data_IF_838420613477
#
_entry.id   IF_838420613477
#
_cell.length_a   1.000
_cell.length_b   1.000
_cell.length_c   1.000
_cell.angle_alpha   90.00
_cell.angle_beta   90.00
_cell.angle_gamma   90.00
#
_symmetry.space_group_name_H-M   'P 1'
#
loop_
_entity.id
_entity.type
_entity.pdbx_description
1 polymer ?
#
# COMPACT_ATOMS: atom_id res chain seq x y z
N UNK A 1 13.25 6.29 -20.75
CA UNK A 1 11.20 6.08 -20.54
C UNK A 1 11.03 6.03 -19.22
N UNK A 2 9.47 6.52 -18.66
CA UNK A 2 9.05 6.20 -17.65
C UNK A 2 8.73 4.63 -17.62
N UNK A 3 8.34 3.88 -16.70
CA UNK A 3 8.26 2.27 -16.01
C UNK A 3 6.89 2.56 -16.63
N UNK A 4 6.01 1.87 -16.96
CA UNK A 4 4.40 1.58 -16.75
C UNK A 4 4.37 1.35 -15.31
N UNK A 5 3.57 1.47 -14.30
CA UNK A 5 3.34 0.44 -12.77
C UNK A 5 2.60 -0.13 -13.00
N UNK A 6 1.67 -0.23 -13.88
CA UNK A 6 0.41 -1.02 -14.36
C UNK A 6 -0.06 -1.09 -15.93
N UNK A 7 -0.77 -2.03 -16.38
CA UNK A 7 -1.52 -2.20 -17.58
C UNK A 7 -2.57 -2.55 -17.58
N UNK A 8 -3.90 -2.16 -17.96
CA UNK A 8 -5.04 -2.82 -17.99
C UNK A 8 -5.66 -2.04 -19.43
N UNK A 9 -7.37 -1.52 -19.11
CA UNK A 9 -8.27 -0.98 -19.74
C UNK A 9 -9.36 0.05 -18.90
N UNK A 10 -9.38 1.11 -19.38
CA UNK A 10 -10.58 1.87 -19.09
C UNK A 10 -11.86 1.15 -19.63
N UNK A 11 -12.92 1.31 -18.86
CA UNK A 11 -14.19 -0.40 -18.81
C UNK A 11 -15.34 1.50 -18.60
N UNK A 12 -16.32 1.51 -19.43
CA UNK A 12 -17.85 2.42 -19.33
C UNK A 12 -18.47 1.62 -19.86
N UNK A 13 -19.57 1.00 -19.36
CA UNK A 13 -20.78 0.74 -20.16
C UNK A 13 -20.62 -0.54 -20.99
N UNK A 14 -20.58 -0.01 -22.29
CA UNK A 14 -19.69 -1.24 -23.35
C UNK A 14 -18.28 -0.77 -23.97
N UNK A 15 -17.64 0.32 -23.93
CA UNK A 15 -16.63 0.30 -23.98
C UNK A 15 -15.61 0.43 -23.39
N UNK A 16 -14.66 -0.43 -24.02
CA UNK A 16 -13.02 -0.76 -23.18
C UNK A 16 -11.72 -0.55 -24.30
N UNK A 17 -10.93 0.50 -23.38
CA UNK A 17 -9.83 1.37 -23.98
C UNK A 17 -8.71 0.43 -23.17
N UNK A 18 -7.77 0.02 -24.25
CA UNK A 18 -6.57 -0.32 -23.56
C UNK A 18 -5.89 0.80 -23.40
N UNK A 19 -5.17 0.86 -21.91
CA UNK A 19 -4.08 1.87 -21.47
C UNK A 19 -2.96 1.49 -20.58
N UNK A 20 -2.05 1.92 -20.35
CA UNK A 20 -0.68 1.77 -20.11
C UNK A 20 -0.93 2.94 -18.74
N UNK A 21 -0.40 2.59 -17.19
CA UNK A 21 -0.70 3.35 -16.16
C UNK A 21 1.19 4.06 -15.88
N UNK A 22 1.11 5.16 -15.36
CA UNK A 22 2.77 5.91 -15.00
C UNK A 22 2.53 6.73 -13.84
N UNK A 23 3.20 6.64 -13.21
CA UNK A 23 3.27 7.83 -12.07
C UNK A 23 4.08 9.37 -12.64
N UNK A 24 2.74 10.23 -12.46
CA UNK A 24 3.11 11.71 -12.49
C UNK A 24 3.90 12.49 -11.62
N UNK A 25 3.87 11.60 -10.58
CA UNK A 25 5.46 11.91 -9.41
C UNK A 25 6.41 11.09 -9.70
N UNK A 26 7.54 12.15 -9.53
CA UNK A 26 8.66 11.59 -8.85
C UNK A 26 9.36 12.09 -7.94
N UNK A 27 9.27 11.33 -6.90
CA UNK A 27 10.18 11.55 -5.51
C UNK A 27 11.54 11.68 -6.33
N UNK A 28 12.11 12.62 -5.43
CA UNK A 28 13.39 13.51 -5.63
C UNK A 28 14.24 13.60 -4.08
N UNK A 29 13.85 12.46 -3.27
CA UNK A 29 14.31 12.70 -1.90
C UNK A 29 15.83 12.24 -1.99
N UNK A 30 16.82 13.24 -0.88
CA UNK A 30 18.09 12.49 -0.53
C UNK A 30 17.74 11.48 -0.31
N UNK A 31 19.10 10.27 -1.24
CA UNK A 31 19.24 9.22 -0.46
C UNK A 31 20.46 8.90 -0.32
N UNK A 32 20.13 9.11 1.25
CA UNK A 32 21.17 9.11 2.44
C UNK A 32 21.95 8.07 2.95
N UNK A 33 22.84 7.06 2.54
CA UNK A 33 23.42 5.32 3.43
C UNK A 33 23.17 5.71 4.62
N UNK A 34 22.94 5.34 5.25
CA UNK A 34 22.92 5.00 6.75
C UNK A 34 24.42 4.09 7.25
N UNK A 35 25.24 5.07 7.79
CA UNK A 35 26.44 4.15 8.70
C UNK A 35 27.17 4.10 10.19
N UNK A 36 27.29 3.54 10.25
CA UNK A 36 28.17 3.60 11.84
C UNK A 36 29.05 5.03 12.17
N UNK A 37 28.53 4.96 12.93
CA UNK A 37 29.26 6.69 13.44
C UNK A 37 30.66 6.29 13.93
N UNK A 38 30.90 5.12 13.93
CA UNK A 38 32.11 4.41 14.49
C UNK A 38 33.29 4.62 13.62
N UNK A 39 33.33 3.17 12.73
CA UNK A 39 33.81 3.21 11.43
C UNK A 39 33.71 3.57 10.31
N UNK A 40 32.39 4.26 9.78
CA UNK A 40 31.68 4.23 8.38
C UNK A 40 31.00 3.32 7.61
N UNK A 41 30.99 2.39 8.05
CA UNK A 41 30.79 1.34 7.05
C UNK A 41 29.11 1.42 7.13
N UNK A 42 28.84 0.65 5.90
CA UNK A 42 26.86 1.11 5.39
C UNK A 42 26.57 0.11 6.76
N UNK A 43 25.55 0.40 7.05
CA UNK A 43 24.57 -0.54 7.85
C UNK A 43 23.59 -1.29 7.33
N UNK A 44 23.52 -2.50 7.23
CA UNK A 44 22.70 -3.71 6.77
C UNK A 44 21.53 -3.77 8.04
N UNK A 45 20.55 -4.29 7.47
CA UNK A 45 18.98 -4.45 7.57
C UNK A 45 18.65 -5.54 7.93
N UNK A 46 18.31 -6.58 8.91
CA UNK A 46 18.10 -8.27 9.04
C UNK A 46 16.64 -8.17 9.44
N UNK A 47 16.13 -8.98 9.03
CA UNK A 47 14.63 -9.70 9.58
C UNK A 47 14.94 -10.69 10.31
N UNK A 48 14.25 -10.50 11.16
CA UNK A 48 14.50 -11.70 12.67
C UNK A 48 13.43 -12.26 13.42
N UNK A 49 12.94 -13.11 13.17
CA UNK A 49 12.30 -14.00 14.42
C UNK A 49 12.04 -13.05 15.75
N UNK A 50 11.42 -12.54 16.29
CA UNK A 50 11.06 -11.93 17.76
C UNK A 50 11.19 -13.42 18.70
N UNK A 51 10.92 -14.17 18.39
CA UNK A 51 10.65 -15.02 19.34
C UNK A 51 11.96 -16.07 19.87
N UNK A 52 12.85 -16.35 18.66
CA UNK A 52 14.09 -17.06 18.53
C UNK A 52 14.89 -15.87 17.97
N UNK A 53 15.29 -15.10 17.83
CA UNK A 53 16.26 -14.01 17.14
C UNK A 53 17.22 -14.59 15.97
N UNK A 54 16.10 -15.73 15.14
CA UNK A 54 16.82 -16.08 13.89
C UNK A 54 16.42 -15.37 12.63
N UNK A 55 17.07 -15.24 11.85
CA UNK A 55 17.15 -14.34 10.33
C UNK A 55 15.93 -15.60 9.60
N UNK A 56 15.17 -14.22 9.29
CA UNK A 56 13.84 -14.80 7.91
C UNK A 56 13.92 -14.54 6.97
N UNK A 57 13.94 -15.19 5.51
CA UNK A 57 14.40 -15.37 4.72
C UNK A 57 12.83 -14.86 3.96
N UNK A 58 12.65 -14.05 3.07
CA UNK A 58 11.28 -13.44 2.43
C UNK A 58 10.59 -14.29 1.98
N UNK A 59 10.69 -15.73 1.70
CA UNK A 59 9.51 -16.77 1.17
C UNK A 59 9.05 -17.09 2.62
N UNK A 60 9.57 -17.18 3.74
CA UNK A 60 8.93 -17.51 5.11
C UNK A 60 8.02 -16.50 5.82
N UNK A 61 8.03 -15.05 4.97
CA UNK A 61 7.06 -14.02 5.50
C UNK A 61 5.66 -13.93 5.45
N UNK A 62 4.89 -14.52 5.52
CA UNK A 62 3.32 -14.75 5.74
C UNK A 62 2.87 -13.45 6.25
N UNK A 63 1.64 -13.12 5.69
CA UNK A 63 0.88 -12.04 6.19
C UNK A 63 -0.48 -12.41 6.72
N UNK A 64 -0.44 -11.63 8.43
CA UNK A 64 -1.26 -11.82 9.22
C UNK A 64 -2.51 -10.53 9.36
N UNK A 65 -3.65 -10.65 9.46
CA UNK A 65 -4.35 -9.93 10.06
C UNK A 65 -5.17 -10.13 11.69
N UNK A 66 -4.71 -9.40 12.66
CA UNK A 66 -4.86 -9.59 13.96
C UNK A 66 -6.49 -9.18 14.35
N UNK A 67 -7.49 -10.14 14.33
CA UNK A 67 -8.86 -9.82 14.46
C UNK A 67 -9.40 -9.77 16.47
N UNK A 68 -8.28 -10.80 17.06
CA UNK A 68 -8.25 -10.71 18.42
C UNK A 68 -6.76 -10.66 19.17
N UNK A 69 -6.63 -9.77 20.11
CA UNK A 69 -5.55 -9.27 20.81
C UNK A 69 -5.09 -10.96 20.65
N UNK A 70 -3.36 -11.06 19.73
CA UNK A 70 -2.42 -12.55 19.61
C UNK A 70 -2.98 -13.48 18.75
N UNK A 71 -4.29 -12.91 18.16
CA UNK A 71 -5.28 -14.04 17.42
C UNK A 71 -4.96 -13.63 15.70
N UNK A 72 -4.00 -14.67 15.00
CA UNK A 72 -3.91 -13.94 13.30
C UNK A 72 -5.07 -14.55 12.68
N UNK A 73 -5.36 -14.25 11.72
CA UNK A 73 -5.88 -14.88 10.76
C UNK A 73 -4.73 -14.68 9.55
N UNK A 74 -4.12 -15.94 8.78
CA UNK A 74 -3.25 -15.71 7.94
C UNK A 74 -3.57 -15.74 6.57
N UNK A 75 -3.80 -14.53 5.82
CA UNK A 75 -3.87 -14.08 4.35
C UNK A 75 -2.96 -14.57 3.86
N UNK A 76 -2.96 -15.51 2.16
CA UNK A 76 -2.10 -15.82 1.25
C UNK A 76 -2.28 -14.72 0.18
N UNK A 77 -1.59 -14.49 -0.69
CA UNK A 77 -1.65 -13.31 -1.37
C UNK A 77 -2.96 -14.08 -2.60
N UNK A 78 -3.42 -15.88 -2.60
CA UNK A 78 -4.14 -16.06 -3.31
C UNK A 78 -5.90 -15.85 -2.96
N UNK A 79 -5.69 -15.65 -1.34
CA UNK A 79 -6.96 -15.41 -0.97
C UNK A 79 -7.50 -13.95 -1.42
N UNK A 80 -6.05 -13.07 -0.95
CA UNK A 80 -6.47 -11.38 -1.62
C UNK A 80 -6.44 -11.21 -2.69
N UNK A 81 -6.26 -12.35 -4.16
CA UNK A 81 -7.25 -12.64 -5.36
C UNK A 81 -8.14 -13.19 -5.02
N UNK A 82 -8.50 -13.77 -4.74
CA UNK A 82 -10.06 -14.12 -4.95
C UNK A 82 -10.62 -13.63 -4.20
N UNK A 83 -10.28 -12.43 -3.16
CA UNK A 83 -11.63 -11.86 -2.77
C UNK A 83 -11.91 -10.31 -4.10
N UNK A 84 -10.90 -10.24 -4.93
CA UNK A 84 -11.18 -9.10 -5.77
C UNK A 84 -10.61 -9.62 -7.29
N UNK A 85 -11.17 -10.81 -7.62
CA UNK A 85 -10.67 -10.87 -9.00
C UNK A 85 -10.82 -10.16 -10.25
N UNK A 86 -12.57 -9.88 -9.86
CA UNK A 86 -12.70 -9.29 -10.87
C UNK A 86 -12.36 -7.81 -11.72
N UNK A 87 -11.82 -6.90 -10.85
CA UNK A 87 -11.54 -5.36 -10.66
C UNK A 87 -9.46 -5.60 -11.50
N UNK A 88 -8.95 -6.76 -11.29
CA UNK A 88 -7.38 -6.60 -11.07
C UNK A 88 -6.43 -5.96 -12.39
N UNK A 89 -7.48 -6.07 -13.32
CA UNK A 89 -7.09 -5.03 -14.94
C UNK A 89 -7.54 -4.05 -15.25
N UNK A 90 -8.82 -3.59 -14.60
CA UNK A 90 -9.97 -2.53 -15.25
C UNK A 90 -9.86 -1.07 -14.42
N UNK A 91 -9.96 -0.29 -15.35
CA UNK A 91 -10.35 1.33 -14.29
C UNK A 91 -11.86 1.56 -14.68
N UNK A 92 -13.25 0.77 -14.05
CA UNK A 92 -14.35 0.89 -14.35
C UNK A 92 -14.74 2.32 -13.96
N UNK A 93 -15.15 3.32 -14.90
CA UNK A 93 -15.80 4.27 -14.37
C UNK A 93 -17.73 3.90 -13.90
N UNK A 94 -17.65 4.60 -13.14
CA UNK A 94 -18.87 4.69 -12.21
C UNK A 94 -19.96 5.54 -12.62
N UNK A 95 -19.36 6.98 -12.67
CA UNK A 95 -20.34 8.06 -12.71
C UNK A 95 -19.56 9.15 -13.44
N UNK A 96 -20.41 10.36 -14.06
CA UNK A 96 -19.28 11.39 -13.90
C UNK A 96 -19.96 12.88 -13.27
N UNK A 97 -18.82 13.28 -13.02
CA UNK A 97 -19.47 14.35 -11.97
C UNK A 97 -18.70 15.55 -12.44
N UNK A 98 -19.11 16.95 -11.83
CA UNK A 98 -18.42 18.37 -12.38
C UNK A 98 -17.15 18.39 -11.41
N UNK A 99 -15.95 19.09 -12.09
CA UNK A 99 -14.74 19.15 -11.27
C UNK A 99 -14.89 19.50 -9.72
N UNK A 100 -15.69 20.84 -9.43
CA UNK A 100 -15.78 21.13 -8.20
C UNK A 100 -16.49 20.79 -7.71
N UNK A 101 -17.66 19.64 -8.06
CA UNK A 101 -18.14 18.50 -6.83
C UNK A 101 -17.05 17.91 -6.17
N UNK A 102 -15.79 17.31 -6.35
CA UNK A 102 -15.07 16.60 -5.66
C UNK A 102 -14.01 17.63 -5.10
N UNK A 103 -13.96 18.06 -3.83
CA UNK A 103 -12.58 19.26 -2.55
C UNK A 103 -11.89 18.55 -2.90
N UNK A 104 -10.31 19.18 -3.08
CA UNK A 104 -9.11 18.97 -3.17
C UNK A 104 -8.94 18.54 -1.50
N UNK A 105 -9.40 17.97 -0.97
CA UNK A 105 -8.95 16.99 0.48
C UNK A 105 -9.13 15.65 -0.44
N UNK A 106 -9.95 15.45 -1.31
CA UNK A 106 -9.95 13.85 -1.90
C UNK A 106 -9.08 13.71 -2.26
N UNK A 107 -8.42 14.27 -3.24
CA UNK A 107 -7.27 14.22 -3.67
C UNK A 107 -6.18 13.52 -3.02
N UNK A 108 -5.89 12.29 -3.99
CA UNK A 108 -3.95 12.00 -3.22
C UNK A 108 -3.16 11.61 -4.06
N UNK A 109 -2.86 10.26 -4.90
CA UNK A 109 -1.68 10.69 -5.96
C UNK A 109 -2.16 10.74 -7.59
N UNK A 110 -1.44 11.50 -8.34
CA UNK A 110 -1.87 11.56 -9.78
C UNK A 110 -1.10 10.56 -10.49
N UNK A 111 -1.50 10.13 -11.49
CA UNK A 111 -0.67 8.91 -12.54
C UNK A 111 -1.16 9.68 -13.87
N UNK A 112 -0.68 9.25 -14.82
CA UNK A 112 -0.29 9.78 -16.37
C UNK A 112 -1.42 8.16 -17.21
N UNK A 113 -2.06 8.00 -17.83
CA UNK A 113 -2.49 7.02 -19.03
C UNK A 113 -2.43 7.51 -19.75
N UNK A 114 -1.77 6.48 -21.02
CA UNK A 114 -1.41 6.48 -22.00
C UNK A 114 -1.95 5.72 -22.62
N UNK A 115 -2.76 5.85 -24.50
CA UNK A 115 -3.25 4.75 -24.59
C UNK A 115 -2.23 3.42 -25.05
N UNK A 116 -2.92 2.69 -24.61
CA UNK A 116 -2.39 1.03 -25.15
C UNK A 116 -2.61 0.79 -26.60
N UNK A 117 -1.75 -0.47 -27.12
CA UNK A 117 -1.71 -0.89 -29.14
C UNK A 117 -3.36 -1.08 -28.96
N UNK A 118 -3.46 -0.25 -30.40
CA UNK A 118 -4.53 -0.05 -30.72
C UNK A 118 -6.00 1.04 -29.95
N UNK A 119 -6.10 1.15 -28.95
CA UNK A 119 -6.68 2.09 -27.73
C UNK A 119 -6.84 4.11 -28.46
N UNK A 120 -5.40 4.11 -29.03
CA UNK A 120 -5.65 5.58 -29.69
C UNK A 120 -6.69 6.04 -30.37
N UNK A 121 -7.45 6.17 -30.58
CA UNK A 121 -8.54 6.28 -31.62
C UNK A 121 -9.60 6.81 -30.58
N UNK A 122 -10.30 5.75 -29.34
CA UNK A 122 -10.85 5.83 -28.62
C UNK A 122 -10.53 6.48 -27.13
N UNK A 123 -9.57 6.19 -26.83
CA UNK A 123 -8.74 7.09 -25.79
C UNK A 123 -8.94 8.31 -26.21
N UNK A 124 -8.78 9.26 -27.41
CA UNK A 124 -8.62 10.76 -28.03
C UNK A 124 -10.17 11.14 -27.68
N UNK A 125 -11.32 9.77 -28.14
CA UNK A 125 -12.75 10.23 -28.08
C UNK A 125 -13.01 10.70 -26.58
N UNK A 126 -12.60 9.70 -25.60
CA UNK A 126 -12.83 9.93 -24.09
C UNK A 126 -12.50 11.20 -24.03
N UNK A 127 -10.62 11.56 -24.08
CA UNK A 127 -10.41 12.57 -23.47
C UNK A 127 -11.38 14.03 -24.57
N UNK A 128 -11.30 13.98 -25.40
CA UNK A 128 -12.08 15.36 -25.69
C UNK A 128 -13.50 15.26 -25.26
N UNK A 129 -13.79 14.71 -25.00
CA UNK A 129 -15.40 13.95 -24.70
C UNK A 129 -16.03 14.58 -23.34
N UNK A 130 -14.44 14.29 -22.21
CA UNK A 130 -14.35 14.74 -21.08
C UNK A 130 -14.32 16.39 -21.19
N UNK A 131 -13.40 16.43 -21.96
CA UNK A 131 -12.75 18.21 -21.82
C UNK A 131 -14.03 19.01 -22.67
N UNK A 132 -14.96 18.70 -23.34
CA UNK A 132 -15.94 19.05 -24.00
C UNK A 132 -17.10 19.15 -22.95
N UNK A 133 -17.46 17.85 -21.68
CA UNK A 133 -18.22 18.20 -21.17
C UNK A 133 -18.29 18.64 -19.54
N UNK A 134 -17.32 18.99 -19.26
CA UNK A 134 -16.49 19.47 -17.95
C UNK A 134 -16.59 18.69 -16.68
N UNK A 135 -16.60 17.63 -17.10
CA UNK A 135 -16.95 16.51 -16.25
C UNK A 135 -15.66 15.60 -15.64
N UNK A 136 -15.56 15.21 -14.53
CA UNK A 136 -14.73 13.90 -14.68
C UNK A 136 -15.36 12.86 -14.19
N UNK A 137 -14.81 11.51 -14.63
CA UNK A 137 -14.64 10.80 -14.62
C UNK A 137 -14.89 9.99 -12.80
N UNK A 138 -15.31 9.52 -12.32
CA UNK A 138 -15.57 8.54 -10.93
C UNK A 138 -15.27 7.16 -11.81
N UNK A 139 -13.99 6.59 -10.57
CA UNK A 139 -13.88 5.37 -11.17
C UNK A 139 -13.49 4.36 -10.21
N UNK A 140 -12.93 3.03 -10.30
CA UNK A 140 -12.43 1.90 -9.70
C UNK A 140 -11.79 1.57 -10.16
N UNK A 141 -10.27 1.18 -9.52
CA UNK A 141 -9.13 0.57 -10.53
C UNK A 141 -8.77 0.02 -9.09
N UNK A 142 -8.20 -1.40 -9.33
CA UNK A 142 -7.03 -2.39 -8.50
C UNK A 142 -5.53 -1.93 -8.81
N UNK A 143 -4.46 -1.46 -7.82
CA UNK A 143 -3.47 -1.19 -7.97
C UNK A 143 -3.09 -2.49 -7.36
N UNK A 144 -2.47 -3.12 -7.72
CA UNK A 144 -0.89 -4.44 -7.03
C UNK A 144 -2.46 -5.43 -6.48
N UNK A 145 -2.96 -5.02 -5.27
CA UNK A 145 -4.10 -5.74 -4.25
C UNK A 145 -4.33 -4.89 -3.84
N UNK A 146 -4.58 -3.65 -3.45
CA UNK A 146 -6.08 -2.68 -3.37
C UNK A 146 -6.85 -1.88 -4.14
N UNK A 147 -7.90 -2.11 -3.64
CA UNK A 147 -9.01 -1.15 -4.86
C UNK A 147 -8.69 0.48 -4.25
N UNK A 148 -9.18 1.32 -5.41
CA UNK A 148 -8.77 2.21 -5.09
C UNK A 148 -9.72 3.17 -5.56
N UNK A 149 -10.19 4.25 -4.99
CA UNK A 149 -11.44 5.26 -5.97
C UNK A 149 -10.02 5.91 -6.46
N UNK A 150 -10.50 6.25 -7.93
CA UNK A 150 -10.34 8.12 -8.62
C UNK A 150 -11.14 8.34 -9.69
N UNK A 151 -10.92 9.49 -9.89
CA UNK A 151 -11.08 10.64 -10.87
C UNK A 151 -9.89 10.26 -12.10
N UNK A 152 -10.95 10.29 -13.06
CA UNK A 152 -10.32 10.50 -14.58
C UNK A 152 -10.38 11.72 -14.76
N UNK A 153 -9.18 13.18 -15.25
CA UNK A 153 -9.50 14.16 -15.33
C UNK A 153 -9.11 14.13 -17.12
N UNK A 154 -9.84 14.99 -18.04
CA UNK A 154 -8.87 14.63 -19.05
C UNK A 154 -7.73 16.21 -19.08
N UNK A 155 -6.80 16.72 -19.73
CA UNK A 155 -5.92 17.74 -20.02
C UNK A 155 -5.68 17.86 -21.12
N UNK A 156 -5.12 18.84 -21.83
CA UNK A 156 -4.58 18.96 -23.11
C UNK A 156 -4.18 17.94 -23.81
N UNK A 157 -2.88 17.12 -23.20
CA UNK A 157 -2.50 16.00 -23.91
C UNK A 157 -2.21 14.72 -23.31
N UNK A 158 -3.37 14.54 -22.56
CA UNK A 158 -4.21 12.96 -21.96
C UNK A 158 -5.23 12.85 -21.08
N UNK A 159 -5.25 12.39 -19.91
CA UNK A 159 -6.11 11.68 -19.15
C UNK A 159 -5.35 11.13 -17.91
N UNK A 160 -5.57 12.33 -17.13
CA UNK A 160 -4.76 11.79 -15.51
C UNK A 160 -5.53 11.42 -14.58
N UNK A 161 -5.02 10.08 -13.97
CA UNK A 161 -5.96 9.42 -12.95
C UNK A 161 -5.26 9.73 -11.71
N UNK A 162 -6.22 10.72 -10.97
CA UNK A 162 -5.76 10.96 -9.70
C UNK A 162 -6.62 9.93 -8.16
N UNK A 163 -5.71 9.26 -7.40
CA UNK A 163 -6.40 8.04 -6.60
C UNK A 163 -7.26 9.42 -5.79
N UNK A 164 -8.27 8.95 -5.13
CA UNK A 164 -8.82 9.40 -4.29
C UNK A 164 -9.30 8.77 -2.66
N UNK A 165 -9.27 9.58 -2.01
CA UNK A 165 -9.60 8.86 -0.53
C UNK A 165 -10.24 8.50 -0.40
N UNK A 166 -11.69 7.27 0.68
CA UNK A 166 -12.67 7.58 0.61
C UNK A 166 -12.38 8.05 1.84
N UNK A 167 -14.04 8.61 2.04
CA UNK A 167 -14.74 9.40 3.20
C UNK A 167 -14.92 8.75 4.74
N UNK A 168 -14.41 7.48 4.58
CA UNK A 168 -13.70 7.27 6.19
C UNK A 168 -12.23 7.03 6.72
N UNK A 169 -11.33 7.57 5.19
CA UNK A 169 -10.29 8.57 5.61
C UNK A 169 -10.03 9.32 6.04
N UNK A 170 -10.91 10.47 6.05
CA UNK A 170 -11.14 11.90 6.14
C UNK A 170 -11.55 12.41 7.12
N UNK A 171 -10.80 12.74 8.11
CA UNK A 171 -10.61 13.19 9.47
C UNK A 171 -12.13 14.19 9.53
N UNK A 172 -13.30 14.52 10.21
CA UNK A 172 -13.89 15.25 10.34
C UNK A 172 -13.49 16.94 11.12
N UNK A 173 -14.29 18.09 11.17
CA UNK A 173 -13.70 19.05 12.19
C UNK A 173 -14.39 19.53 13.26
N UNK A 174 -15.16 18.43 13.91
CA UNK A 174 -15.80 18.95 14.88
C UNK A 174 -14.98 18.34 16.45
N UNK A 175 -13.70 17.87 16.15
CA UNK A 175 -13.35 17.91 16.87
C UNK A 175 -12.02 18.98 16.96
N UNK A 176 -11.87 20.13 16.46
CA UNK A 176 -11.29 21.30 15.90
C UNK A 176 -11.47 22.60 16.72
N UNK A 177 -10.69 23.06 17.19
CA UNK A 177 -11.15 24.51 18.34
C UNK A 177 -11.00 25.69 16.60
N UNK A 178 -12.22 25.67 15.86
CA UNK A 178 -12.42 26.25 14.67
C UNK A 178 -13.55 27.43 15.12
N UNK A 179 -12.54 29.31 15.04
CA UNK A 179 -13.64 30.19 14.81
C UNK A 179 -15.20 29.65 14.36
N UNK A 180 -16.01 30.96 14.77
CA UNK A 180 -17.34 30.15 14.42
C UNK A 180 -17.36 31.01 13.13
N UNK A 181 -18.30 30.09 12.32
CA UNK A 181 -18.18 30.42 10.68
C UNK A 181 -18.95 31.86 10.30
N UNK A 182 -18.27 32.42 9.57
CA UNK A 182 -18.23 33.92 8.85
C UNK A 182 -18.55 34.94 9.72
N UNK A 183 -18.12 36.16 9.39
CA UNK A 183 -17.93 37.73 9.92
C UNK A 183 -17.96 37.86 11.03
N UNK A 184 -19.76 37.50 11.57
CA UNK A 184 -20.42 37.44 12.90
C UNK A 184 -20.15 36.97 13.61
N UNK A 185 -19.41 35.61 13.58
CA UNK A 185 -19.13 34.55 14.96
C UNK A 185 -17.77 34.90 14.86
N UNK A 186 -17.05 36.25 14.34
CA UNK A 186 -15.33 36.68 14.75
C UNK A 186 -15.57 37.96 15.03
N UNK A 187 -16.52 38.73 14.78
CA UNK A 187 -16.33 40.14 14.64
C UNK A 187 -15.85 40.63 13.96
N UNK A 188 -15.30 40.10 12.81
CA UNK A 188 -14.48 40.82 12.07
C UNK A 188 -15.76 41.95 11.05
N UNK A 189 -14.94 42.81 10.88
CA UNK A 189 -15.22 44.28 10.10
C UNK A 189 -15.33 44.27 8.79
N UNK A 190 -16.21 44.96 7.58
CA UNK A 190 -16.07 45.09 6.55
C UNK A 190 -14.47 45.53 6.32
N UNK A 191 -13.84 46.94 6.98
CA UNK A 191 -12.50 47.45 6.81
C UNK A 191 -11.48 46.49 6.84
N UNK A 192 -11.66 45.23 7.92
CA UNK A 192 -10.34 44.75 8.00
C UNK A 192 -10.30 43.72 7.00
N UNK A 193 -11.92 43.29 6.16
CA UNK A 193 -11.58 42.49 4.95
C UNK A 193 -11.16 43.59 3.81
N UNK A 194 -11.48 44.67 3.61
CA UNK A 194 -10.79 45.37 2.77
C UNK A 194 -9.74 45.58 2.34
N UNK A 195 -8.62 45.65 4.10
CA UNK A 195 -7.73 46.05 4.05
C UNK A 195 -6.15 44.22 3.67
N UNK A 196 -7.20 43.35 4.36
CA UNK A 196 -6.50 42.19 3.56
C UNK A 196 -7.05 41.80 2.54
N UNK A 197 -7.55 41.75 1.35
CA UNK A 197 -8.36 41.82 -0.11
C UNK A 197 -6.72 42.92 -0.47
N UNK A 198 -6.89 43.80 -0.09
CA UNK A 198 -5.62 44.68 -0.80
C UNK A 198 -4.07 44.05 -0.41
N UNK A 199 -3.85 43.74 0.26
CA UNK A 199 -2.67 42.61 0.86
C UNK A 199 -2.69 41.53 0.13
N UNK A 200 -3.72 40.74 -0.27
CA UNK A 200 -3.74 39.28 -1.07
C UNK A 200 -3.74 39.76 -2.13
N UNK A 201 -4.32 40.75 -2.64
CA UNK A 201 -4.19 41.69 -4.37
C UNK A 201 -2.34 41.86 -4.77
N UNK A 202 -2.37 42.86 -3.71
CA UNK A 202 -0.70 43.28 -3.52
C UNK A 202 0.16 42.15 -3.75
N UNK A 203 -0.26 40.83 -3.17
CA UNK A 203 0.43 39.77 -2.97
C UNK A 203 0.37 38.54 -3.92
N UNK A 204 -0.39 38.90 -4.89
CA UNK A 204 -0.83 38.13 -6.28
C UNK A 204 -0.29 37.70 -7.28
N UNK A 205 0.54 36.56 -7.60
CA UNK A 205 1.20 36.17 -8.32
C UNK A 205 0.87 35.42 -9.68
N UNK A 206 1.15 35.18 -10.96
CA UNK A 206 1.02 33.75 -11.39
C UNK A 206 1.38 32.77 -11.44
N UNK A 207 1.06 31.96 -11.19
CA UNK A 207 1.38 30.42 -10.58
C UNK A 207 2.48 29.70 -11.73
N UNK A 208 4.02 30.06 -11.99
CA UNK A 208 4.73 29.16 -12.49
C UNK A 208 5.61 27.87 -11.40
N UNK A 209 5.00 26.91 -11.13
CA UNK A 209 5.90 25.71 -10.59
C UNK A 209 7.17 25.90 -10.59
N UNK A 210 7.65 26.12 -11.50
CA UNK A 210 9.16 26.86 -11.64
C UNK A 210 9.74 27.74 -10.76
N UNK A 211 9.13 28.71 -10.50
CA UNK A 211 9.61 29.76 -9.39
C UNK A 211 9.55 28.83 -7.92
N UNK A 212 9.60 27.73 -7.51
CA UNK A 212 9.40 26.65 -6.34
C UNK A 212 10.12 25.58 -6.05
N UNK A 213 11.40 26.19 -5.38
CA UNK A 213 12.65 24.51 -5.40
C UNK A 213 12.55 24.65 -3.87
N UNK A 214 13.11 23.13 -3.70
CA UNK A 214 13.16 22.57 -2.47
C UNK A 214 14.72 23.30 -2.03
N UNK A 215 14.78 24.24 -1.39
CA UNK A 215 15.85 25.12 -0.88
C UNK A 215 16.22 23.99 0.27
N UNK A 216 15.96 23.23 0.97
CA UNK A 216 16.64 22.44 2.37
C UNK A 216 17.45 21.62 1.17
N UNK A 217 17.09 21.06 0.11
CA UNK A 217 17.86 19.82 -0.43
C UNK A 217 19.07 20.79 -1.20
N UNK A 218 18.97 21.64 -1.44
CA UNK A 218 19.91 22.40 -2.45
C UNK A 218 20.84 22.71 -1.33
N UNK A 219 20.14 23.34 0.46
CA UNK A 219 21.37 23.50 1.22
C UNK A 219 22.03 22.41 1.52
N UNK A 220 21.53 21.53 1.75
CA UNK A 220 22.04 19.92 2.52
C UNK A 220 23.39 19.53 1.32
N UNK A 221 23.38 19.95 -0.14
CA UNK A 221 23.86 19.64 -1.29
C UNK A 221 24.97 20.41 -1.31
N UNK A 222 24.73 21.81 -0.89
CA UNK A 222 25.87 23.01 -1.26
C UNK A 222 26.88 22.57 0.10
N UNK A 223 26.01 22.19 1.62
CA UNK A 223 26.85 21.92 2.99
C UNK A 223 27.98 20.51 2.31
N UNK A 224 27.18 19.96 1.67
CA UNK A 224 28.16 18.71 1.01
C UNK A 224 29.19 18.62 0.17
N UNK A 225 28.71 19.74 -0.40
CA UNK A 225 30.07 20.38 -1.40
C UNK A 225 31.46 20.80 -0.56
N UNK A 226 30.43 22.10 0.56
CA UNK A 226 31.82 22.47 1.30
C UNK A 226 32.50 21.83 1.97
N UNK A 227 31.64 20.54 2.40
CA UNK A 227 32.70 19.35 3.06
C UNK A 227 33.60 18.51 1.77
N UNK A 228 33.57 18.12 1.06
CA UNK A 228 34.24 17.84 -0.06
C UNK A 228 35.36 18.95 -0.27
N UNK A 229 35.40 19.95 -0.54
CA UNK A 229 36.03 20.91 -0.66
C UNK A 229 37.24 21.26 0.00
N UNK A 230 36.67 20.59 1.35
CA UNK A 230 37.06 21.17 2.67
C UNK A 230 38.03 19.79 2.94
N UNK A 231 38.03 18.53 2.13
CA UNK A 231 38.65 17.20 2.57
C UNK A 231 38.19 16.74 3.55
N UNK A 232 36.69 16.67 3.98
CA UNK A 232 36.14 15.86 5.11
C UNK A 232 35.70 14.95 5.04
N UNK A 233 36.11 14.12 3.73
CA UNK A 233 35.33 13.06 2.90
C UNK A 233 36.03 11.45 3.66
N UNK A 234 35.39 10.45 3.91
CA UNK A 234 36.48 9.52 4.62
C UNK A 234 35.70 7.86 3.86
N UNK A 235 36.96 7.64 2.78
CA UNK A 235 37.12 6.33 1.94
C UNK A 235 36.75 5.46 3.01
N UNK A 236 35.78 4.32 2.32
CA UNK A 236 35.14 3.43 3.42
C UNK A 236 36.39 2.50 2.49
N UNK A 237 37.37 2.20 3.52
CA UNK A 237 37.79 0.81 3.14
C UNK A 237 37.10 -0.44 3.25
N UNK A 238 36.64 -0.64 2.50
CA UNK A 238 36.12 -1.91 2.12
C UNK A 238 36.73 -2.91 2.97
N UNK A 239 36.01 -3.82 3.89
CA UNK A 239 36.87 -5.05 4.56
C UNK A 239 36.86 -6.31 3.09
N UNK A 240 38.31 -6.20 3.27
CA UNK A 240 38.93 -7.45 2.18
C UNK A 240 37.90 -8.40 1.76
N UNK A 241 37.99 -8.56 0.85
CA UNK A 241 37.01 -10.32 0.30
C UNK A 241 37.73 -11.47 0.79
N UNK A 242 39.10 -11.35 1.81
CA UNK A 242 39.57 -12.15 2.00
C UNK A 242 39.42 -13.11 3.43
N UNK A 243 38.25 -12.18 4.35
CA UNK A 243 37.79 -12.28 5.57
C UNK A 243 36.45 -14.10 5.06
N UNK A 244 35.82 -13.55 4.07
CA UNK A 244 35.24 -14.87 3.66
C UNK A 244 35.78 -15.99 3.57
N UNK A 245 35.82 -17.18 4.64
CA UNK A 245 36.63 -18.75 4.94
C UNK A 245 35.83 -19.53 3.35
N UNK A 246 36.84 -19.31 2.47
CA UNK A 246 36.54 -20.11 1.40
C UNK A 246 36.29 -21.59 1.94
N UNK A 247 35.53 -22.25 1.93
CA UNK A 247 34.88 -23.64 1.97
C UNK A 247 35.83 -24.23 0.83
N UNK A 248 36.54 -24.51 1.11
CA UNK A 248 37.37 -25.35 0.36
C UNK A 248 36.57 -26.97 0.47
N UNK A 249 36.31 -27.38 -0.29
CA UNK A 249 35.73 -28.64 -0.62
C UNK A 249 37.23 -29.44 -0.30
N UNK A 250 37.92 -30.35 0.73
CA UNK A 250 38.74 -30.93 0.54
C UNK A 250 38.43 -32.42 0.40
N UNK A 251 38.14 -32.79 -1.19
CA UNK A 251 37.92 -33.67 -1.95
C UNK A 251 38.82 -34.39 -2.25
N UNK A 252 39.46 -35.25 -0.79
CA UNK A 252 40.29 -35.94 -0.77
C UNK A 252 40.63 -37.08 -1.90
N UNK A 253 41.48 -37.40 -2.85
CA UNK A 253 41.57 -37.94 -4.15
C UNK A 253 41.38 -39.69 -3.48
N UNK A 254 40.31 -39.72 -3.63
CA UNK A 254 39.69 -41.31 -3.54
C UNK A 254 40.41 -42.26 -4.47
N UNK A 255 40.56 -41.67 -5.28
CA UNK A 255 41.29 -42.65 -6.73
C UNK A 255 42.55 -42.72 -6.30
N UNK A 256 43.52 -41.86 -6.02
CA UNK A 256 44.61 -42.37 -5.28
C UNK A 256 44.84 -43.04 -3.97
N UNK A 257 44.25 -43.25 -3.28
CA UNK A 257 43.86 -43.42 -1.93
C UNK A 257 43.66 -44.98 -2.43
N UNK A 258 42.68 -45.11 -3.84
CA UNK A 258 42.82 -46.59 -4.28
C UNK A 258 43.78 -47.31 -5.19
N UNK A 259 44.06 -46.63 -5.66
CA UNK A 259 45.26 -47.06 -6.25
C UNK A 259 46.75 -46.96 -5.47
N UNK A 260 46.72 -46.91 -3.88
CA UNK A 260 47.96 -47.28 -3.03
C UNK A 260 47.46 -48.37 -2.14
N UNK A 261 45.84 -48.21 -2.39
CA UNK A 261 45.28 -49.61 -1.67
C UNK A 261 45.52 -51.21 -2.54
N UNK A 262 45.13 -51.35 -3.72
CA UNK A 262 45.12 -52.04 -4.86
C UNK A 262 46.72 -52.74 -5.14
N UNK A 263 47.80 -51.55 -4.89
CA UNK A 263 49.14 -52.01 -5.50
C UNK A 263 50.23 -53.05 -4.66
N UNK A 264 49.94 -54.10 -3.98
CA UNK A 264 50.84 -54.75 -3.28
C UNK A 264 50.43 -55.85 -2.28
N UNK A 265 50.77 -57.61 -3.49
CA UNK A 265 51.13 -58.82 -2.58
C UNK A 265 51.67 -59.45 -4.18
N UNK A 266 52.57 -60.56 -4.08
CA UNK A 266 52.76 -61.36 -2.93
C UNK A 266 53.45 -61.64 -2.00
N UNK A 267 53.80 -62.41 -0.68
CA UNK A 267 54.40 -63.63 -0.08
C UNK A 267 55.20 -63.21 1.05
N UNK A 268 55.44 -64.41 1.41
CA UNK A 268 55.04 -65.77 2.26
C UNK A 268 55.37 -66.63 3.33
N UNK A 269 54.56 -66.35 4.71
CA UNK A 269 53.92 -67.51 5.53
C UNK A 269 54.82 -67.69 6.73
N UNK A 270 53.42 -67.95 7.80
CA UNK A 270 53.71 -68.79 8.67
C UNK A 270 54.94 -68.03 9.88
N UNK A 271 54.57 -68.27 10.97
CA UNK A 271 54.04 -69.22 12.07
C UNK A 271 53.24 -69.01 13.29
N UNK A 272 52.00 -69.79 13.93
CA UNK A 272 51.86 -69.80 15.67
C UNK A 272 50.79 -68.50 16.62
N UNK A 273 50.20 -68.66 17.42
CA UNK A 273 49.81 -68.70 18.42
C UNK A 273 49.56 -69.22 19.06
N UNK A 274 48.47 -69.72 20.36
CA UNK A 274 48.04 -68.62 20.80
C UNK A 274 47.85 -68.45 22.59
N UNK A 275 46.95 -68.04 23.43
CA UNK A 275 46.63 -66.94 23.93
C UNK A 275 46.77 -67.00 25.86
N UNK A 276 46.65 -66.26 27.12
CA UNK A 276 44.95 -66.90 26.77
C UNK A 276 44.08 -65.40 27.58
N UNK A 277 43.08 -65.28 27.61
CA UNK A 277 41.96 -64.84 29.03
C UNK A 277 41.67 -63.09 29.19
N UNK A 278 41.38 -62.41 29.85
CA UNK A 278 39.75 -62.17 29.60
C UNK A 278 39.10 -61.43 30.89
N UNK A 279 37.74 -61.26 30.75
CA UNK A 279 37.08 -59.75 31.87
C UNK A 279 37.27 -58.44 31.62
N UNK A 280 36.26 -57.29 31.33
CA UNK A 280 35.18 -57.53 32.11
C UNK A 280 35.03 -56.42 33.17
N UNK A 281 34.28 -55.87 33.53
CA UNK A 281 33.33 -54.82 34.68
C UNK A 281 33.98 -53.67 34.71
N UNK A 282 33.59 -52.52 35.08
CA UNK A 282 32.28 -52.00 35.66
C UNK A 282 31.98 -50.83 36.23
N UNK A 283 30.81 -50.34 36.41
CA UNK A 283 30.27 -49.28 37.25
C UNK A 283 30.92 -47.70 37.52
N UNK A 284 30.60 -46.78 37.92
CA UNK A 284 28.82 -45.53 37.97
C UNK A 284 28.94 -44.78 38.52
N UNK A 285 28.26 -43.42 38.45
CA UNK A 285 28.14 -42.45 39.23
C UNK A 285 29.19 -41.28 39.92
N UNK A 286 28.82 -40.41 40.93
CA UNK A 286 27.91 -39.77 41.10
C UNK A 286 27.49 -38.30 40.45
N UNK A 287 26.81 -37.58 39.65
CA UNK A 287 25.93 -36.97 40.68
C UNK A 287 26.54 -35.63 41.58
N UNK A 288 25.79 -34.66 41.85
CA UNK A 288 25.55 -33.09 41.88
C UNK A 288 25.64 -32.90 43.74
N UNK A 289 24.89 -31.77 44.28
CA UNK A 289 24.79 -30.18 43.61
C UNK A 289 25.26 -29.18 44.65
N UNK A 290 24.49 -27.95 44.54
CA UNK A 290 25.46 -26.95 44.74
C UNK A 290 25.03 -26.33 46.34
N UNK A 291 25.55 -25.66 47.23
CA UNK A 291 25.38 -24.56 48.34
C UNK A 291 24.67 -22.92 47.74
N UNK A 292 23.31 -22.63 48.75
CA UNK A 292 22.78 -21.01 48.35
C UNK A 292 22.66 -20.67 50.20
N UNK A 293 22.45 -19.07 50.31
CA UNK A 293 22.69 -17.83 50.74
C UNK A 293 23.81 -17.51 51.43
N UNK A 294 23.53 -16.20 52.36
CA UNK A 294 22.54 -15.66 53.04
C UNK A 294 22.94 -13.82 52.76
N UNK A 295 21.97 -13.08 52.71
CA UNK A 295 21.13 -12.50 53.58
C UNK A 295 22.21 -11.09 54.24
N UNK A 296 22.34 -10.26 54.94
CA UNK A 296 20.94 -8.97 54.35
C UNK A 296 22.01 -7.24 54.50
N UNK A 297 21.39 -6.48 54.86
CA UNK A 297 19.91 -5.75 54.68
C UNK A 297 20.09 -4.25 54.46
N UNK A 298 18.55 -3.95 54.35
CA UNK A 298 17.65 -2.76 54.90
C UNK A 298 17.82 -1.57 54.78
N UNK A 299 17.26 -0.73 53.81
CA UNK A 299 16.32 0.66 53.86
C UNK A 299 15.77 0.53 52.52
N UNK A 300 14.58 0.97 52.41
CA UNK A 300 13.85 2.19 53.14
C UNK A 300 13.50 3.29 52.10
N UNK A 301 12.66 4.06 51.25
CA UNK A 301 11.54 4.15 51.59
C UNK A 301 10.17 4.77 51.10
N UNK A 302 8.81 4.24 50.98
CA UNK A 302 7.66 4.55 50.56
C UNK A 302 7.30 5.03 49.35
N UNK A 303 6.08 4.87 49.11
CA UNK A 303 5.85 4.69 47.61
C UNK A 303 4.23 4.83 46.89
N UNK A 304 3.20 4.43 48.02
CA UNK A 304 1.96 3.35 47.44
C UNK A 304 0.69 4.33 46.85
N UNK A 305 0.15 4.28 45.63
CA UNK A 305 -0.95 4.54 45.34
C UNK A 305 -1.72 3.76 44.91
N UNK A 306 -2.52 3.55 45.77
CA UNK A 306 -3.79 2.71 45.14
C UNK A 306 -4.38 1.82 44.48
N UNK A 307 -5.04 0.84 44.36
CA UNK A 307 -5.55 -0.28 43.46
C UNK A 307 -7.08 0.61 43.76
N UNK A 308 -8.04 0.00 42.84
CA UNK A 308 -9.11 -0.15 42.91
C UNK A 308 -9.99 -1.50 42.65
N UNK A 309 -10.74 -1.67 43.28
CA UNK A 309 -11.37 -3.10 43.88
C UNK A 309 -12.65 -3.41 43.11
N UNK A 310 -13.10 -4.70 42.97
CA UNK A 310 -14.37 -5.48 42.57
C UNK A 310 -14.97 -6.10 43.25
N UNK A 311 -16.14 -6.70 42.36
CA UNK A 311 -17.55 -7.56 43.22
C UNK A 311 -18.37 -5.96 43.81
N UNK A 312 -19.90 -6.37 43.63
CA UNK A 312 -20.82 -7.05 43.01
C UNK A 312 -22.37 -6.91 43.17
N UNK A 313 -23.17 -7.12 42.82
CA UNK A 313 -23.66 -8.19 41.92
C UNK A 313 -24.98 -8.84 42.37
N UNK A 314 -26.04 -9.02 41.16
CA UNK A 314 -27.59 -9.48 41.62
C UNK A 314 -27.95 -10.35 40.21
N UNK A 315 -28.66 -11.10 40.49
CA UNK A 315 -29.26 -12.33 39.44
C UNK A 315 -30.92 -10.90 39.64
N UNK A 316 -32.17 -11.37 38.35
CA UNK A 316 -32.05 -12.36 37.72
C UNK A 316 -32.99 -11.27 36.36
N UNK A 317 -33.69 -12.34 35.51
CA UNK A 317 -33.83 -13.84 35.18
C UNK A 317 -33.67 -14.02 33.72
N UNK A 318 -34.78 -15.12 33.00
CA UNK A 318 -34.69 -15.47 31.65
C UNK A 318 -35.68 -15.42 30.93
N UNK A 319 -36.26 -15.17 29.57
CA UNK A 319 -37.56 -15.62 29.03
C UNK A 319 -36.60 -15.82 27.23
N UNK A 320 -37.14 -15.91 26.64
CA UNK A 320 -37.40 -16.47 24.85
C UNK A 320 -38.26 -15.56 24.42
N UNK A 321 -37.89 -15.34 23.36
CA UNK A 321 -38.74 -14.64 22.32
C UNK A 321 -39.76 -15.02 21.98
N UNK A 322 -40.99 -14.36 21.90
CA UNK A 322 -41.70 -14.51 21.42
C UNK A 322 -42.74 -13.84 19.96
N UNK A 323 -43.31 -14.41 19.07
CA UNK A 323 -43.64 -13.99 17.56
C UNK A 323 -44.75 -13.34 17.66
N UNK A 324 -45.06 -11.89 17.10
CA UNK A 324 -46.24 -11.05 16.80
C UNK A 324 -46.17 -11.08 15.69
N UNK A 325 -46.70 -11.91 14.42
CA UNK A 325 -48.29 -12.14 13.89
C UNK A 325 -48.77 -10.50 13.52
N UNK A 326 -48.36 -10.07 12.83
CA UNK A 326 -49.29 -9.31 11.47
C UNK A 326 -50.07 -10.09 11.28
N UNK A 327 -51.61 -9.57 11.41
CA UNK A 327 -52.79 -9.87 10.96
C UNK A 327 -53.25 -9.96 9.32
N UNK A 328 -53.19 -11.21 8.59
CA UNK A 328 -53.78 -11.45 7.25
C UNK A 328 -55.47 -11.15 6.81
N UNK A 329 -55.53 -10.54 5.99
CA UNK A 329 -57.03 -10.92 5.31
C UNK A 329 -57.10 -10.87 3.93
N UNK A 330 -57.24 -11.77 3.16
CA UNK A 330 -57.13 -12.13 1.59
C UNK A 330 -58.72 -11.74 1.04
N UNK A 331 -58.66 -12.16 -0.23
CA UNK A 331 -59.90 -12.25 -0.95
C UNK A 331 -60.22 -10.64 -1.32
N UNK A 332 -60.27 -10.43 -2.85
CA UNK A 332 -60.15 -11.55 -3.85
C UNK A 332 -60.37 -10.94 -5.56
N UNK A 333 -60.08 -11.85 -6.36
CA UNK A 333 -60.00 -11.41 -7.63
C UNK A 333 -61.50 -11.02 -7.96
N UNK A 334 -61.11 -10.37 -9.56
CA UNK A 334 -61.20 -10.59 -10.71
C UNK A 334 -60.99 -9.66 -12.02
N UNK A 335 -60.47 -9.76 -13.13
CA UNK A 335 -60.82 -9.51 -14.06
C UNK A 335 -61.11 -7.89 -14.70
N UNK A 336 -61.02 -7.79 -15.83
CA UNK A 336 -60.54 -9.17 -17.52
C UNK A 336 -59.95 -7.63 -18.24
N UNK A 337 -59.26 -8.46 -19.12
CA UNK A 337 -58.35 -7.98 -20.57
C UNK A 337 -58.82 -8.10 -21.95
N UNK A 338 -59.02 -6.65 -22.26
CA UNK A 338 -59.60 -6.68 -23.25
C UNK A 338 -58.88 -5.56 -24.42
N UNK A 339 -59.13 -5.70 -25.64
CA UNK A 339 -57.76 -4.87 -26.41
C UNK A 339 -59.11 -3.94 -27.21
N UNK A 340 -58.57 -3.70 -28.59
CA UNK A 340 -58.88 -2.36 -29.31
C UNK A 340 -58.08 -2.12 -30.47
N UNK A 341 -57.78 -1.85 -31.85
CA UNK A 341 -56.88 -1.39 -32.59
C UNK A 341 -57.29 -0.07 -32.77
N UNK A 342 -55.95 1.11 -32.96
CA UNK A 342 -56.27 2.19 -33.77
C UNK A 342 -57.12 2.50 -35.02
N UNK A 343 -57.72 3.65 -35.10
CA UNK A 343 -58.52 4.26 -36.35
C UNK A 343 -57.81 5.17 -37.28
N UNK A 344 -58.31 5.83 -38.48
CA UNK A 344 -57.25 6.47 -39.24
C UNK A 344 -57.80 7.52 -39.86
N UNK A 345 -57.53 8.67 -40.23
CA UNK A 345 -58.10 10.06 -41.15
C UNK A 345 -56.95 11.08 -40.61
N UNK A 346 -56.38 11.65 -41.81
CA UNK A 346 -56.08 11.76 -43.00
C UNK A 346 -56.48 12.74 -43.90
N UNK A 347 -56.25 14.13 -43.91
CA UNK A 347 -55.97 15.12 -44.79
C UNK A 347 -54.35 15.70 -44.76
N UNK A 348 -54.09 15.69 -46.11
CA UNK A 348 -54.71 16.76 -47.11
C UNK A 348 -53.02 17.75 -46.51
N UNK A 349 -52.82 18.56 -47.83
CA UNK A 349 -51.92 18.42 -48.63
C UNK A 349 -51.24 19.16 -49.59
N UNK A 350 -49.86 18.84 -49.89
CA UNK A 350 -49.19 19.49 -51.17
C UNK A 350 -48.29 20.72 -50.68
N UNK A 351 -46.84 21.05 -51.27
CA UNK A 351 -46.30 21.99 -50.68
C UNK A 351 -46.01 23.14 -52.05
N UNK A 352 -45.12 24.43 -51.57
CA UNK A 352 -45.40 25.43 -52.57
C UNK A 352 -44.41 26.66 -51.56
N UNK A 353 -42.93 27.29 -52.00
CA UNK A 353 -41.97 26.95 -52.78
C UNK A 353 -40.64 28.20 -52.14
N UNK A 354 -39.70 27.19 -53.21
CA UNK A 354 -38.85 28.27 -53.46
C UNK A 354 -38.42 28.75 -54.53
N UNK A 355 -37.78 29.82 -54.73
CA UNK A 355 -36.48 30.16 -55.32
C UNK A 355 -35.66 31.41 -54.98
N UNK A 356 -34.50 31.17 -55.36
CA UNK A 356 -33.67 32.42 -55.21
C UNK A 356 -34.04 33.84 -56.09
N UNK A 357 -33.07 34.89 -55.55
CA UNK A 357 -32.61 36.20 -56.37
C UNK A 357 -32.62 37.48 -55.82
N UNK A 358 -31.29 37.81 -55.94
CA UNK A 358 -30.55 39.31 -55.70
C UNK A 358 -31.38 40.02 -54.45
N UNK A 359 -30.31 40.20 -54.05
CA UNK A 359 -29.01 41.17 -53.79
C UNK A 359 -29.32 42.88 -54.01
N UNK A 360 -28.94 43.45 -53.04
CA UNK A 360 -28.39 45.14 -52.69
C UNK A 360 -27.79 45.47 -51.44
#
# INVERSE_FOLDING_TARGET
MARSLWKGAISFGLVHIPVDLYSAVKQNELDLTMLDKRDFSPIGFKRYNKGNNKEVAWDNIIKGYEYTPGEYVVLSDEDLKRANVKATQTIDIISFVDAEDVPLTYYETPYYLAPGRGGAKVYALLRETLRRAGKIGVATVVIRTKQHLCALVATEDGIIMNTLRYQDEIRDTEGLDLPAKGMKGSNISDKEIQMALSLVEGMSEDWDPSAYHDTYKEDVLALVEKKVKAGQTKTITAPSKDDAPAQSSNVIDLVALLQQSLGNKPGKGRKAAPPPEDETDDEEEEEAPPPKSKKAASHGTSGTVRSGPKSGAAKAAASKPAAVKSPVKAAGKTAAKAASKPAARKAASKPVAAPRRKAA
#
